data_IF_560118413171
#
_entry.id   IF_560118413171
#
_cell.length_a   1.000
_cell.length_b   1.000
_cell.length_c   1.000
_cell.angle_alpha   90.00
_cell.angle_beta   90.00
_cell.angle_gamma   90.00
#
_symmetry.space_group_name_H-M   'P 1'
#
loop_
_entity.id
_entity.type
_entity.pdbx_description
1 polymer ?
#
# COMPACT_ATOMS: atom_id res chain seq x y z
N UNK A 1 4.25 73.03 -46.91
CA UNK A 1 3.45 71.64 -47.55
C UNK A 1 4.40 70.68 -47.33
N UNK A 2 4.63 69.96 -45.90
CA UNK A 2 5.32 68.71 -46.33
C UNK A 2 4.23 67.74 -46.21
N UNK A 3 4.09 66.90 -47.51
CA UNK A 3 3.09 65.90 -48.17
C UNK A 3 2.90 64.93 -46.73
N UNK A 4 1.71 64.21 -47.63
CA UNK A 4 1.19 62.81 -46.37
C UNK A 4 1.50 61.68 -46.25
N UNK A 5 2.85 61.46 -47.22
CA UNK A 5 3.58 60.60 -47.77
C UNK A 5 4.79 59.70 -47.01
N UNK A 6 5.13 60.88 -45.75
CA UNK A 6 6.01 59.88 -44.66
C UNK A 6 5.36 59.47 -43.90
N UNK A 7 4.28 60.05 -43.48
CA UNK A 7 3.20 59.17 -42.01
C UNK A 7 2.74 58.04 -42.67
N UNK A 8 2.38 57.57 -44.02
CA UNK A 8 2.26 56.10 -43.97
C UNK A 8 3.66 54.64 -44.12
N UNK A 9 4.29 55.58 -44.74
CA UNK A 9 5.66 54.96 -44.28
C UNK A 9 6.06 54.49 -43.49
N UNK A 10 5.96 55.19 -42.29
CA UNK A 10 6.33 54.96 -40.76
C UNK A 10 5.61 53.87 -40.05
N UNK A 11 3.94 54.01 -40.66
CA UNK A 11 3.02 53.12 -40.16
C UNK A 11 2.61 51.86 -40.78
N UNK A 12 3.18 51.90 -42.01
CA UNK A 12 4.09 50.63 -42.56
C UNK A 12 5.07 49.75 -41.85
N UNK A 13 6.25 50.43 -41.50
CA UNK A 13 7.30 49.80 -40.78
C UNK A 13 7.05 49.37 -39.41
N UNK A 14 6.22 49.92 -38.70
CA UNK A 14 5.68 49.66 -37.49
C UNK A 14 4.80 48.52 -37.63
N UNK A 15 3.76 48.51 -38.63
CA UNK A 15 2.93 47.39 -38.40
C UNK A 15 3.17 46.22 -38.01
N UNK A 16 4.69 45.85 -39.48
CA UNK A 16 5.42 44.90 -39.99
C UNK A 16 6.11 44.32 -38.79
N UNK A 17 7.20 44.99 -37.64
CA UNK A 17 7.64 44.77 -36.79
C UNK A 17 6.49 44.55 -35.80
N UNK A 18 5.76 44.90 -35.31
CA UNK A 18 4.66 44.61 -34.08
C UNK A 18 4.30 42.87 -34.43
N UNK A 19 4.13 42.99 -35.83
CA UNK A 19 3.65 41.83 -36.06
C UNK A 19 4.46 39.91 -36.29
N UNK A 20 5.92 41.04 -36.39
CA UNK A 20 7.10 39.73 -36.42
C UNK A 20 7.33 39.50 -35.13
N UNK A 21 7.82 40.35 -34.19
CA UNK A 21 7.60 39.92 -33.00
C UNK A 21 6.71 39.16 -32.14
N UNK A 22 5.25 39.31 -32.72
CA UNK A 22 4.11 38.60 -32.01
C UNK A 22 4.38 37.06 -32.92
N UNK A 23 4.84 37.04 -33.96
CA UNK A 23 4.96 35.63 -34.72
C UNK A 23 5.88 34.89 -33.78
N UNK A 24 7.30 35.35 -33.49
CA UNK A 24 8.48 35.17 -32.66
C UNK A 24 8.20 34.45 -31.16
N UNK A 25 7.41 35.68 -30.64
CA UNK A 25 6.85 35.20 -29.42
C UNK A 25 5.62 33.92 -29.03
N UNK A 26 4.98 33.60 -30.42
CA UNK A 26 4.07 32.59 -30.21
C UNK A 26 4.82 31.42 -30.50
N UNK A 27 5.89 31.64 -31.56
CA UNK A 27 6.89 30.24 -31.60
C UNK A 27 7.84 30.00 -30.49
N UNK A 28 8.16 30.62 -29.86
CA UNK A 28 8.97 30.62 -28.36
C UNK A 28 7.85 29.85 -27.68
N UNK A 29 6.57 30.33 -27.43
CA UNK A 29 5.82 29.82 -26.38
C UNK A 29 5.35 28.04 -26.68
N UNK A 30 4.95 28.05 -27.90
CA UNK A 30 5.14 26.66 -28.69
C UNK A 30 5.83 25.77 -28.12
N UNK A 31 7.17 26.52 -28.06
CA UNK A 31 8.94 25.48 -28.11
C UNK A 31 8.43 25.44 -26.51
N UNK A 32 8.84 26.76 -25.93
CA UNK A 32 9.29 26.55 -24.18
C UNK A 32 7.40 26.19 -23.41
N UNK A 33 6.56 25.76 -24.03
CA UNK A 33 5.71 25.25 -23.02
C UNK A 33 5.78 24.57 -23.03
N UNK A 34 6.07 23.38 -23.73
CA UNK A 34 6.08 21.73 -23.54
C UNK A 34 7.16 21.48 -22.40
N UNK A 35 8.18 22.11 -22.48
CA UNK A 35 9.41 22.28 -22.21
C UNK A 35 9.28 22.78 -20.64
N UNK A 36 8.61 23.47 -20.37
CA UNK A 36 7.63 23.83 -19.14
C UNK A 36 6.82 23.37 -18.26
N UNK A 37 6.29 22.68 -18.69
CA UNK A 37 5.06 21.69 -18.65
C UNK A 37 5.79 20.44 -18.22
N UNK A 38 6.79 19.68 -18.80
CA UNK A 38 7.55 18.60 -18.52
C UNK A 38 8.36 18.96 -17.17
N UNK A 39 9.18 19.92 -16.86
CA UNK A 39 9.44 20.75 -15.34
C UNK A 39 8.30 20.96 -14.52
N UNK A 40 7.57 20.88 -14.77
CA UNK A 40 6.51 21.05 -13.78
C UNK A 40 5.55 19.52 -12.99
N UNK A 41 6.09 18.20 -13.16
CA UNK A 41 5.81 17.03 -13.04
C UNK A 41 4.28 16.76 -13.16
N UNK A 42 3.91 17.09 -14.54
CA UNK A 42 2.95 16.23 -15.24
C UNK A 42 3.48 14.50 -15.67
N UNK A 43 4.51 14.16 -15.85
CA UNK A 43 5.00 12.74 -15.46
C UNK A 43 4.61 12.23 -14.27
N UNK A 44 4.69 12.85 -13.35
CA UNK A 44 5.01 12.38 -11.89
C UNK A 44 3.65 11.15 -11.64
N UNK A 45 2.62 11.89 -11.75
CA UNK A 45 1.05 10.47 -11.99
C UNK A 45 1.49 9.75 -12.87
N UNK A 46 1.90 9.37 -14.21
CA UNK A 46 2.09 8.14 -14.31
C UNK A 46 3.25 7.40 -14.22
N UNK A 47 4.24 8.25 -13.94
CA UNK A 47 5.18 7.40 -12.79
C UNK A 47 5.03 6.54 -11.78
N UNK A 48 4.35 7.41 -10.77
CA UNK A 48 3.67 6.93 -9.58
C UNK A 48 2.46 5.22 -9.89
N UNK A 49 2.12 5.90 -10.99
CA UNK A 49 0.99 4.50 -11.18
C UNK A 49 1.58 3.88 -11.84
N UNK A 50 2.25 3.49 -13.23
CA UNK A 50 2.91 2.16 -12.95
C UNK A 50 3.86 1.57 -12.13
N UNK A 51 4.57 2.41 -11.14
CA UNK A 51 5.20 1.91 -9.85
C UNK A 51 4.25 1.32 -9.04
N UNK A 52 3.11 1.78 -8.87
CA UNK A 52 2.04 1.23 -7.62
C UNK A 52 1.51 -0.23 -8.43
N UNK A 53 1.69 -0.15 -10.13
CA UNK A 53 1.19 -1.27 -10.99
C UNK A 53 2.40 -2.72 -10.74
N UNK A 54 3.48 -1.61 -10.70
CA UNK A 54 5.00 -3.03 -10.88
C UNK A 54 4.56 -3.45 -9.40
N UNK A 55 4.31 -2.88 -7.90
CA UNK A 55 4.33 -3.72 -7.01
C UNK A 55 2.90 -4.44 -6.38
N UNK A 56 2.29 -4.00 -7.68
CA UNK A 56 0.72 -4.70 -7.30
C UNK A 56 1.13 -6.31 -8.34
N UNK A 57 1.97 -6.04 -9.39
CA UNK A 57 2.93 -7.04 -10.24
C UNK A 57 2.86 -8.12 -9.24
N UNK A 58 3.88 -8.20 -8.82
CA UNK A 58 4.99 -8.26 -7.25
C UNK A 58 3.82 -9.16 -6.30
N UNK A 59 2.62 -8.72 -6.00
CA UNK A 59 2.13 -9.28 -4.85
C UNK A 59 1.37 -10.46 -5.65
N UNK A 60 1.06 -10.30 -6.89
CA UNK A 60 0.36 -11.05 -7.67
C UNK A 60 1.25 -12.59 -8.06
N UNK A 61 2.94 -12.18 -8.31
CA UNK A 61 3.23 -13.25 -8.21
C UNK A 61 3.74 -13.93 -6.94
N UNK A 62 3.70 -13.06 -5.35
CA UNK A 62 3.72 -14.07 -4.52
C UNK A 62 2.77 -14.95 -4.19
N UNK A 63 1.83 -14.77 -4.33
CA UNK A 63 0.09 -14.81 -4.55
C UNK A 63 -0.24 -16.52 -5.26
N UNK A 64 0.59 -16.05 -6.49
CA UNK A 64 0.51 -17.28 -7.28
C UNK A 64 1.43 -18.13 -7.11
N UNK A 65 2.95 -17.99 -6.67
CA UNK A 65 3.91 -19.52 -6.36
C UNK A 65 2.85 -20.17 -4.93
N UNK A 66 2.41 -19.39 -4.23
CA UNK A 66 2.17 -19.69 -2.97
C UNK A 66 0.91 -20.43 -3.77
N UNK A 67 -0.10 -20.28 -4.49
CA UNK A 67 -0.85 -21.20 -4.66
C UNK A 67 -0.57 -22.33 -5.64
N UNK A 68 0.60 -22.60 -6.52
CA UNK A 68 1.04 -23.38 -6.78
C UNK A 68 1.67 -24.76 -6.27
N UNK A 69 2.21 -24.24 -4.85
CA UNK A 69 2.76 -24.88 -3.84
C UNK A 69 1.89 -26.19 -3.10
N UNK A 70 0.31 -25.52 -3.31
CA UNK A 70 -0.31 -25.87 -2.75
C UNK A 70 -0.95 -27.66 -2.93
N UNK A 71 -0.99 -27.87 -4.53
CA UNK A 71 -1.31 -29.54 -5.03
C UNK A 71 -0.44 -30.63 -4.41
N UNK A 72 1.01 -29.96 -4.60
CA UNK A 72 2.40 -30.60 -4.20
C UNK A 72 1.65 -31.28 -2.18
N UNK A 73 1.25 -29.69 -1.87
CA UNK A 73 1.61 -30.17 -0.01
C UNK A 73 0.29 -30.84 0.28
N UNK A 74 -0.72 -30.79 -0.43
CA UNK A 74 -2.03 -31.33 -0.15
C UNK A 74 -1.64 -32.93 -0.99
N UNK A 75 -1.22 -33.57 -1.45
CA UNK A 75 -0.63 -34.44 -2.26
C UNK A 75 0.34 -35.59 -0.99
N UNK A 76 1.30 -34.46 -0.62
CA UNK A 76 1.95 -35.06 0.54
C UNK A 76 1.29 -35.23 1.75
N UNK A 77 0.25 -34.66 1.98
CA UNK A 77 -0.63 -34.49 3.43
C UNK A 77 -1.39 -35.94 3.28
N UNK A 78 -2.13 -36.10 1.86
CA UNK A 78 -3.02 -36.74 1.88
C UNK A 78 -2.54 -38.16 2.14
N UNK A 79 -1.04 -38.73 2.00
CA UNK A 79 -0.04 -39.87 1.56
C UNK A 79 -0.27 -40.18 3.49
N UNK A 80 -0.14 -39.15 4.26
CA UNK A 80 0.18 -39.38 5.62
C UNK A 80 -1.54 -39.30 6.38
N UNK A 81 -2.23 -38.43 6.41
CA UNK A 81 -3.41 -38.06 6.41
C UNK A 81 -4.88 -38.34 6.07
N UNK A 82 -4.73 -39.43 5.61
CA UNK A 82 -6.03 -39.65 4.81
C UNK A 82 -7.14 -39.05 5.37
N UNK A 83 -7.54 -39.56 6.40
CA UNK A 83 -8.61 -39.00 7.65
C UNK A 83 -8.68 -37.39 7.76
N UNK A 84 -8.07 -36.63 7.49
CA UNK A 84 -7.74 -35.53 7.24
C UNK A 84 -8.94 -34.44 6.01
N UNK A 85 -9.79 -35.16 5.80
CA UNK A 85 -10.39 -35.09 4.29
C UNK A 85 -11.20 -33.77 4.35
N UNK A 86 -12.12 -33.34 5.26
CA UNK A 86 -12.27 -32.05 5.54
C UNK A 86 -11.32 -30.99 5.35
N UNK A 87 -10.12 -30.89 6.35
CA UNK A 87 -9.00 -29.59 6.16
C UNK A 87 -8.69 -29.83 4.86
N UNK A 88 -7.99 -31.28 3.85
CA UNK A 88 -7.91 -31.24 2.33
C UNK A 88 -8.97 -30.53 1.61
N UNK A 89 -9.67 -30.59 1.72
CA UNK A 89 -11.27 -29.75 0.81
C UNK A 89 -10.69 -28.90 1.22
N UNK A 90 -10.97 -28.14 2.42
CA UNK A 90 -10.77 -26.75 2.79
C UNK A 90 -9.32 -25.74 2.13
N UNK A 91 -8.84 -26.31 2.36
CA UNK A 91 -7.40 -26.46 1.54
C UNK A 91 -7.62 -25.86 -0.07
N UNK A 92 -8.32 -27.06 -1.05
CA UNK A 92 -8.76 -27.40 -1.98
C UNK A 92 -9.40 -25.79 -2.50
N UNK A 93 -10.30 -25.55 -1.61
CA UNK A 93 -11.19 -24.95 -2.17
C UNK A 93 -10.85 -23.11 -2.02
N UNK A 94 -10.24 -22.61 -0.63
CA UNK A 94 -9.55 -21.90 -0.67
C UNK A 94 -8.58 -21.40 -1.27
N UNK A 95 -8.32 -22.38 -1.98
CA UNK A 95 -7.13 -21.78 -3.36
C UNK A 95 -7.79 -21.81 -4.23
N UNK A 96 -8.72 -22.69 -4.81
CA UNK A 96 -9.33 -22.39 -5.99
C UNK A 96 -10.16 -20.89 -6.11
N UNK A 97 -10.89 -20.53 -4.63
CA UNK A 97 -11.20 -19.15 -5.03
C UNK A 97 -10.42 -17.92 -4.69
N UNK A 98 -9.10 -18.09 -4.17
CA UNK A 98 -8.21 -17.34 -4.22
C UNK A 98 -7.19 -16.95 -5.84
N UNK A 99 -7.32 -18.28 -6.48
CA UNK A 99 -7.09 -18.07 -8.09
C UNK A 99 -8.47 -17.38 -8.81
N UNK A 100 -9.28 -17.80 -8.34
CA UNK A 100 -10.98 -17.36 -9.38
C UNK A 100 -10.71 -16.14 -9.47
N UNK A 101 -10.51 -15.17 -8.69
CA UNK A 101 -10.63 -13.73 -9.15
C UNK A 101 -9.54 -13.67 -9.96
N UNK A 102 -10.09 -13.02 -11.38
CA UNK A 102 -9.10 -12.55 -12.41
C UNK A 102 -8.67 -11.30 -12.49
N UNK A 103 -7.60 -10.99 -12.02
CA UNK A 103 -7.09 -9.82 -11.05
C UNK A 103 -6.52 -8.95 -13.05
N UNK A 104 -7.22 -8.04 -12.80
CA UNK A 104 -6.79 -6.83 -13.77
C UNK A 104 -6.13 -5.58 -13.44
N UNK A 105 -5.89 -5.03 -13.74
CA UNK A 105 -5.28 -3.73 -13.08
C UNK A 105 -6.52 -2.65 -12.89
N UNK A 106 -6.96 -2.71 -12.85
CA UNK A 106 -8.96 -2.33 -12.23
C UNK A 106 -9.15 -2.98 -11.07
N UNK A 107 -9.24 -4.12 -10.50
CA UNK A 107 -9.35 -4.71 -9.13
C UNK A 107 -8.44 -3.75 -8.56
N UNK A 108 -7.29 -2.92 -8.44
CA UNK A 108 -6.44 -1.81 -7.63
C UNK A 108 -7.52 -0.43 -7.03
N UNK A 109 -8.31 -0.53 -8.02
CA UNK A 109 -9.00 0.83 -8.25
C UNK A 109 -10.62 0.60 -7.75
N UNK A 110 -11.17 -0.93 -7.73
CA UNK A 110 -12.14 -0.96 -7.17
C UNK A 110 -12.49 -1.70 -5.52
N UNK A 111 -12.94 -0.87 -4.65
CA UNK A 111 -12.68 -1.20 -3.38
C UNK A 111 -13.50 -2.65 -3.27
N UNK A 112 -14.38 -3.01 -4.40
CA UNK A 112 -14.83 -4.66 -3.80
C UNK A 112 -14.14 -5.16 -4.17
N UNK A 113 -13.81 -4.83 -5.71
CA UNK A 113 -13.18 -6.63 -5.93
C UNK A 113 -11.53 -6.53 -5.24
N UNK A 114 -10.90 -5.52 -4.88
CA UNK A 114 -9.88 -5.76 -3.94
C UNK A 114 -10.32 -6.31 -2.51
N UNK A 115 -11.20 -5.92 -1.76
CA UNK A 115 -11.75 -6.76 -0.60
C UNK A 115 -11.81 -8.01 -1.05
N UNK A 116 -12.67 -8.61 -2.02
CA UNK A 116 -13.18 -10.09 -2.24
C UNK A 116 -11.77 -10.00 -2.51
N UNK A 117 -10.90 -10.11 -3.17
CA UNK A 117 -9.65 -10.20 -3.32
C UNK A 117 -8.53 -10.58 -2.22
N UNK A 118 -8.34 -9.79 -1.31
CA UNK A 118 -7.61 -9.60 -0.31
C UNK A 118 -8.39 -10.62 0.78
N UNK A 119 -9.66 -10.96 0.91
CA UNK A 119 -10.64 -11.83 1.90
C UNK A 119 -9.88 -13.12 1.15
N UNK A 120 -10.05 -13.41 0.13
CA UNK A 120 -9.42 -14.73 -0.50
C UNK A 120 -8.46 -15.17 -0.32
N UNK A 121 -7.27 -14.26 -0.40
CA UNK A 121 -5.84 -14.41 0.10
C UNK A 121 -5.38 -14.63 1.54
N UNK A 122 -6.24 -13.81 2.59
CA UNK A 122 -6.85 -14.34 3.81
C UNK A 122 -7.52 -15.62 4.32
N UNK A 123 -8.00 -15.71 3.79
CA UNK A 123 -8.65 -17.19 4.10
C UNK A 123 -8.08 -18.81 3.35
N UNK A 124 -7.09 -17.82 2.46
CA UNK A 124 -6.03 -19.26 2.30
C UNK A 124 -4.94 -19.17 3.03
N UNK A 125 -4.49 -18.29 3.38
CA UNK A 125 -3.30 -18.12 4.71
C UNK A 125 -4.04 -18.80 6.20
N UNK A 126 -5.17 -18.40 6.62
CA UNK A 126 -5.93 -19.19 7.48
C UNK A 126 -5.65 -20.61 7.29
N UNK A 127 -6.72 -21.17 6.43
CA UNK A 127 -6.76 -22.44 6.03
C UNK A 127 -5.32 -23.46 6.27
N UNK A 128 -3.97 -22.49 5.71
CA UNK A 128 -2.78 -23.51 5.59
C UNK A 128 -2.52 -23.81 6.90
N UNK A 129 -2.72 -22.59 7.75
CA UNK A 129 -2.22 -22.38 9.14
C UNK A 129 -2.21 -23.79 9.82
N UNK A 130 -4.25 -23.98 9.67
CA UNK A 130 -4.76 -24.97 10.04
C UNK A 130 -4.15 -26.34 9.39
N UNK A 131 -3.49 -26.47 8.10
CA UNK A 131 -3.25 -27.79 7.66
C UNK A 131 -1.47 -27.66 8.76
N UNK A 132 -1.09 -26.59 8.31
CA UNK A 132 0.27 -26.79 9.14
C UNK A 132 0.33 -27.29 10.62
N UNK A 133 -0.58 -27.07 11.39
CA UNK A 133 -0.85 -27.46 12.48
C UNK A 133 -1.24 -29.68 12.46
N UNK A 134 -2.02 -29.75 11.73
CA UNK A 134 -2.21 -31.28 11.33
C UNK A 134 -0.70 -31.81 11.92
N UNK A 135 0.60 -31.71 11.21
CA UNK A 135 1.83 -32.57 11.87
C UNK A 135 1.41 -32.80 12.70
N UNK A 136 1.65 -32.12 13.89
CA UNK A 136 1.40 -32.21 15.63
C UNK A 136 0.93 -33.30 16.06
N UNK A 137 -0.12 -33.69 14.93
CA UNK A 137 -1.31 -35.10 15.13
C UNK A 137 -0.60 -36.64 14.48
N UNK A 138 0.49 -36.24 13.35
CA UNK A 138 0.64 -37.22 12.38
C UNK A 138 2.66 -37.27 12.65
N UNK A 139 3.07 -37.77 13.12
CA UNK A 139 4.56 -37.85 13.69
C UNK A 139 5.56 -38.12 12.00
N UNK A 140 5.28 -39.11 11.40
CA UNK A 140 5.68 -39.58 9.76
C UNK A 140 4.88 -38.50 9.06
N UNK A 141 4.35 -37.50 9.09
CA UNK A 141 4.18 -36.34 8.28
C UNK A 141 5.51 -35.55 8.78
N UNK A 142 5.19 -35.12 10.16
CA UNK A 142 6.26 -34.28 10.78
C UNK A 142 7.94 -34.32 10.68
N UNK A 143 7.96 -35.58 10.44
CA UNK A 143 9.55 -36.27 9.87
C UNK A 143 10.23 -35.84 8.40
N UNK A 144 8.54 -36.03 7.43
CA UNK A 144 8.59 -36.25 5.91
C UNK A 144 10.00 -34.60 5.31
N UNK A 145 11.02 -35.25 4.51
CA UNK A 145 11.67 -34.25 4.10
C UNK A 145 10.89 -33.21 2.80
N UNK A 146 10.04 -34.04 2.56
CA UNK A 146 9.52 -33.35 1.32
C UNK A 146 8.22 -32.42 2.07
N UNK A 147 7.24 -33.07 3.09
CA UNK A 147 6.61 -31.94 3.51
C UNK A 147 7.43 -30.62 4.30
N UNK A 148 8.61 -30.68 5.15
CA UNK A 148 9.06 -29.54 5.76
C UNK A 148 9.97 -28.66 4.60
N UNK A 149 10.07 -29.12 3.76
CA UNK A 149 10.33 -28.68 2.28
C UNK A 149 9.66 -27.55 1.69
N UNK A 150 8.24 -28.22 1.82
CA UNK A 150 7.35 -27.05 1.36
C UNK A 150 6.73 -26.49 2.73
N UNK A 151 6.68 -26.70 3.24
CA UNK A 151 6.52 -25.82 4.77
C UNK A 151 7.52 -24.65 4.64
N UNK A 152 9.14 -24.99 4.93
CA UNK A 152 9.59 -23.89 4.54
C UNK A 152 9.46 -23.01 3.04
N UNK A 153 9.14 -23.65 2.18
CA UNK A 153 9.05 -22.41 1.20
C UNK A 153 7.59 -22.03 1.33
N UNK A 154 6.64 -22.32 1.77
CA UNK A 154 5.27 -21.36 1.86
C UNK A 154 5.37 -20.66 3.37
N UNK A 155 6.25 -20.97 4.00
CA UNK A 155 6.70 -19.71 5.28
C UNK A 155 7.46 -18.55 4.04
N UNK A 156 8.59 -19.13 3.47
CA UNK A 156 9.56 -17.93 2.91
C UNK A 156 8.33 -17.30 1.65
N UNK A 157 7.44 -17.89 1.57
CA UNK A 157 6.22 -16.71 0.49
C UNK A 157 5.37 -16.32 1.03
N UNK A 158 4.88 -16.44 2.04
CA UNK A 158 4.38 -15.67 3.34
C UNK A 158 5.11 -14.27 3.44
N UNK A 159 6.29 -14.62 4.07
CA UNK A 159 7.42 -13.85 4.48
C UNK A 159 7.36 -12.47 2.99
N UNK A 160 7.47 -12.91 2.06
CA UNK A 160 7.36 -12.19 0.62
C UNK A 160 6.68 -11.46 0.55
N UNK A 161 5.20 -12.31 0.71
CA UNK A 161 4.07 -11.54 0.75
C UNK A 161 3.72 -10.55 1.32
N UNK A 162 4.02 -10.62 2.46
CA UNK A 162 4.11 -9.51 3.80
C UNK A 162 4.83 -8.13 3.13
N UNK A 163 6.37 -8.62 2.55
CA UNK A 163 6.77 -7.69 1.97
C UNK A 163 6.08 -6.90 0.80
N UNK A 164 5.84 -7.66 -0.07
CA UNK A 164 5.38 -6.95 -1.57
C UNK A 164 3.82 -6.27 -0.79
N UNK A 165 2.88 -6.60 -0.19
CA UNK A 165 1.94 -6.17 0.34
C UNK A 165 2.40 -4.76 0.92
N UNK A 166 3.18 -4.63 1.94
CA UNK A 166 4.02 -3.31 2.33
C UNK A 166 4.40 -2.30 0.91
N UNK A 167 5.73 -3.09 0.25
CA UNK A 167 5.95 -2.21 -0.32
C UNK A 167 4.96 -1.68 -1.69
N UNK A 168 3.92 -2.64 -1.72
CA UNK A 168 2.52 -2.02 -2.90
C UNK A 168 2.01 -0.29 -1.95
N UNK A 169 1.79 -0.87 -0.51
CA UNK A 169 0.95 0.08 0.50
C UNK A 169 1.86 1.42 0.05
N UNK A 170 3.13 1.32 0.35
CA UNK A 170 3.98 2.27 -0.10
C UNK A 170 3.89 3.16 -0.83
N UNK A 171 4.00 2.49 -2.35
CA UNK A 171 3.84 2.95 -3.34
C UNK A 171 2.19 3.30 -3.52
N UNK A 172 1.59 3.37 -3.55
CA UNK A 172 0.17 3.86 -3.62
C UNK A 172 -0.06 5.01 -2.85
N UNK A 173 0.39 4.88 -1.42
CA UNK A 173 0.33 6.14 -0.52
C UNK A 173 1.18 7.00 -1.59
N UNK A 174 2.01 6.83 -2.21
CA UNK A 174 3.02 8.01 -2.78
C UNK A 174 2.09 8.87 -3.87
N UNK A 175 1.32 7.49 -4.64
CA UNK A 175 0.94 7.92 -5.93
C UNK A 175 -0.22 8.45 -5.56
N UNK A 176 -1.57 7.90 -4.41
CA UNK A 176 -2.66 8.63 -4.07
C UNK A 176 -2.22 9.96 -3.18
N UNK A 177 -0.75 9.98 -2.66
CA UNK A 177 -0.59 11.50 -2.12
C UNK A 177 -0.63 12.56 -3.55
N UNK A 178 0.21 12.15 -4.44
CA UNK A 178 0.06 12.91 -5.88
C UNK A 178 -0.87 13.39 -6.07
N UNK A 179 -1.93 12.53 -6.30
CA UNK A 179 -3.22 12.84 -6.82
C UNK A 179 -4.12 13.59 -6.31
N UNK A 180 -3.87 13.76 -4.67
CA UNK A 180 -4.52 14.12 -3.86
C UNK A 180 -3.90 15.72 -3.16
N UNK A 181 -3.04 16.20 -3.42
CA UNK A 181 -1.89 17.40 -3.40
C UNK A 181 -1.58 18.04 -4.45
N UNK A 182 -1.36 19.30 -3.61
CA UNK A 182 -0.69 20.23 -4.59
C UNK A 182 0.53 19.90 -5.63
N UNK A 183 1.14 20.82 -6.35
CA UNK A 183 0.17 20.34 -7.39
C UNK A 183 -0.30 19.09 -8.22
N UNK A 184 -0.05 17.97 -7.39
CA UNK A 184 -0.40 16.79 -8.49
C UNK A 184 -1.98 16.36 -8.55
N UNK A 185 -2.80 17.41 -7.57
CA UNK A 185 -4.19 17.29 -7.90
C UNK A 185 -4.82 17.90 -9.13
N UNK A 186 -3.80 19.22 -9.33
CA UNK A 186 -4.66 20.20 -10.41
C UNK A 186 -4.60 19.17 -12.02
N UNK A 187 -2.91 18.67 -12.07
CA UNK A 187 -2.75 17.42 -12.67
C UNK A 187 -3.66 16.36 -13.11
N UNK A 188 -4.25 15.75 -11.56
CA UNK A 188 -5.08 14.45 -11.57
C UNK A 188 -6.67 15.53 -12.31
N UNK A 189 -7.04 16.50 -11.97
CA UNK A 189 -8.32 16.65 -12.65
C UNK A 189 -8.19 17.54 -14.24
N UNK A 190 -7.24 17.84 -14.47
CA UNK A 190 -7.08 18.47 -16.01
C UNK A 190 -6.77 17.63 -16.89
N UNK A 191 -5.55 16.96 -16.46
CA UNK A 191 -4.98 16.47 -17.54
C UNK A 191 -4.39 14.65 -17.48
N UNK A 192 -5.08 14.34 -16.35
CA UNK A 192 -4.83 12.73 -15.84
C UNK A 192 -6.12 12.82 -15.35
N UNK A 193 -6.90 12.66 -15.53
CA UNK A 193 -8.55 12.50 -15.53
C UNK A 193 -9.42 11.20 -14.98
N UNK A 194 -8.08 9.39 -15.46
CA UNK A 194 -8.36 8.76 -15.45
C UNK A 194 -7.56 8.39 -13.75
N UNK A 195 -6.77 9.39 -13.33
CA UNK A 195 -6.34 8.60 -11.92
C UNK A 195 -6.90 8.52 -11.26
N UNK A 196 -7.12 7.27 -10.51
CA UNK A 196 -7.98 7.00 -9.80
C UNK A 196 -7.13 6.87 -8.36
N UNK A 197 -7.61 7.19 -7.03
CA UNK A 197 -7.03 6.25 -5.87
C UNK A 197 -6.67 5.09 -5.80
N UNK A 198 -6.06 4.38 -5.72
CA UNK A 198 -6.03 2.83 -5.62
C UNK A 198 -5.62 2.66 -4.15
N UNK A 199 -6.46 0.78 -3.57
CA UNK A 199 -7.06 -0.13 -2.44
C UNK A 199 -5.43 0.17 -1.83
N UNK A 200 -5.30 -0.04 -0.59
CA UNK A 200 -4.11 -0.32 -0.03
C UNK A 200 -4.53 -1.94 0.79
N UNK A 201 -3.61 -2.79 1.19
CA UNK A 201 -4.14 -3.81 1.81
C UNK A 201 -4.17 -2.75 3.47
N UNK A 202 -4.74 -3.68 4.07
CA UNK A 202 -4.99 -3.74 5.67
C UNK A 202 -3.94 -3.98 6.34
N UNK A 203 -3.47 -3.78 7.66
CA UNK A 203 -2.05 -4.14 8.23
C UNK A 203 -2.71 -5.73 8.61
N UNK A 204 -1.55 -6.97 8.79
CA UNK A 204 -2.44 -7.92 8.75
C UNK A 204 -2.26 -7.91 10.43
N UNK A 205 -3.18 -8.76 10.58
CA UNK A 205 -3.54 -9.23 12.11
C UNK A 205 -2.12 -9.32 13.26
N UNK A 206 -1.36 -9.79 12.28
CA UNK A 206 -0.20 -10.03 13.00
C UNK A 206 0.71 -8.58 13.31
N UNK A 207 0.40 -7.51 12.22
CA UNK A 207 0.85 -6.38 12.58
C UNK A 207 0.78 -5.07 14.12
N UNK A 208 -0.74 -5.88 14.39
CA UNK A 208 -1.52 -5.55 14.98
C UNK A 208 -0.99 -6.13 16.82
N UNK A 209 -0.26 -7.16 16.46
CA UNK A 209 -0.18 -7.55 17.64
C UNK A 209 1.67 -8.00 17.92
N UNK A 210 2.28 -6.89 18.73
CA UNK A 210 3.68 -7.23 19.28
C UNK A 210 3.56 -8.50 19.76
N UNK A 211 5.21 -8.87 19.73
CA UNK A 211 5.15 -10.22 20.33
C UNK A 211 5.33 -9.75 21.95
N UNK A 212 5.20 -10.34 22.93
CA UNK A 212 5.58 -9.91 23.97
C UNK A 212 6.67 -11.02 24.33
N UNK A 213 8.03 -10.89 24.17
CA UNK A 213 8.84 -11.62 24.68
C UNK A 213 9.14 -11.36 25.91
N UNK A 214 8.96 -11.71 27.12
CA UNK A 214 9.07 -11.62 28.11
C UNK A 214 10.18 -12.68 28.26
N UNK A 215 11.80 -12.22 28.66
CA UNK A 215 12.67 -13.22 29.08
C UNK A 215 12.62 -12.82 30.63
N UNK A 216 11.57 -13.97 31.29
CA UNK A 216 11.83 -13.93 32.79
C UNK A 216 13.17 -13.53 33.75
N UNK A 217 13.20 -12.36 33.95
CA UNK A 217 14.66 -12.12 34.71
C UNK A 217 14.35 -13.02 35.74
N UNK A 218 15.04 -13.39 36.99
CA UNK A 218 15.12 -14.18 37.64
C UNK A 218 14.46 -12.48 38.56
N UNK A 219 13.45 -12.73 39.77
CA UNK A 219 13.34 -11.95 40.50
C UNK A 219 14.34 -10.92 41.16
N UNK A 220 14.66 -9.83 40.34
CA UNK A 220 15.53 -8.73 41.28
C UNK A 220 15.01 -8.58 42.91
N UNK A 221 15.63 -8.21 43.99
CA UNK A 221 14.82 -8.25 44.93
C UNK A 221 14.33 -6.85 45.41
N UNK A 222 13.32 -6.42 45.51
CA UNK A 222 12.44 -5.14 45.54
C UNK A 222 13.51 -4.13 46.19
N UNK A 223 13.91 -3.17 45.40
CA UNK A 223 14.54 -1.91 46.23
C UNK A 223 13.07 -1.09 46.43
N UNK A 224 12.66 -0.85 47.96
CA UNK A 224 11.73 0.17 47.86
C UNK A 224 11.64 1.25 47.27
N UNK A 225 11.42 1.87 46.63
CA UNK A 225 10.84 3.74 46.17
C UNK A 225 10.92 4.40 47.38
N UNK A 226 12.00 5.24 46.83
CA UNK A 226 11.66 6.65 48.11
C UNK A 226 10.87 7.24 48.40
N UNK A 227 10.22 7.73 49.15
CA UNK A 227 8.66 7.80 49.49
C UNK A 227 8.36 9.64 48.51
N UNK A 228 7.96 9.60 47.92
CA UNK A 228 7.35 10.86 47.35
C UNK A 228 7.01 12.17 48.50
N UNK A 229 7.18 13.40 48.11
CA UNK A 229 7.23 14.31 48.78
C UNK A 229 5.75 15.34 49.12
N UNK A 230 5.38 14.85 50.21
CA UNK A 230 4.12 15.57 50.81
C UNK A 230 3.82 17.04 50.47
N UNK A 231 2.19 17.01 49.47
CA UNK A 231 1.99 18.25 49.03
C UNK A 231 1.45 19.57 50.72
N UNK A 232 1.78 20.47 49.93
CA UNK A 232 1.34 21.52 51.91
C UNK A 232 -0.37 21.57 51.66
N UNK A 233 -0.33 21.73 53.02
CA UNK A 233 -2.18 21.49 52.97
C UNK A 233 -2.76 23.05 53.30
N UNK A 234 -3.95 22.75 52.17
CA UNK A 234 -4.49 24.29 52.23
C UNK A 234 -5.27 24.12 53.52
N UNK A 235 -5.01 25.73 53.84
CA UNK A 235 -5.78 26.45 54.95
C UNK A 235 -7.26 26.98 54.44
N UNK A 236 -7.96 26.36 56.07
CA UNK A 236 -9.34 26.44 55.75
C UNK A 236 -9.98 28.19 55.73
N UNK A 237 -11.37 28.65 55.00
CA UNK A 237 -11.45 29.86 55.22
C UNK A 237 -12.22 29.98 56.29
N UNK A 238 -12.67 31.11 56.44
CA UNK A 238 -13.31 31.63 58.13
C UNK A 238 -14.55 31.49 58.01
N UNK A 239 -15.74 31.12 58.86
CA UNK A 239 -16.84 30.72 58.73
C UNK A 239 -17.43 32.60 59.09
N UNK A 240 -18.59 32.84 58.68
CA UNK A 240 -19.13 34.00 58.89
C UNK A 240 -20.14 33.84 59.99
N UNK A 241 -19.82 34.85 61.03
CA UNK A 241 -20.53 34.85 61.84
C UNK A 241 -22.24 35.59 61.58
N UNK A 242 -23.12 35.08 62.48
CA UNK A 242 -24.46 35.65 62.10
C UNK A 242 -24.62 36.44 63.62
N UNK A 243 -25.10 37.87 63.59
CA UNK A 243 -25.77 38.10 64.50
C UNK A 243 -26.84 39.10 63.96
N UNK A 244 -28.38 38.85 64.98
CA UNK A 244 -29.58 39.79 65.22
C UNK A 244 -30.29 39.96 63.59
#
# INVERSE_FOLDING_TARGET
MAGPSSDLAQAWELSHVTNLRHRFARAALIVLAPMLIAGCGVNTIPTKDEAAKAQWAEVQNQYQRRADLIPNLVETVKGYATQEREVLTQVTEARASATQVKVDASTITDPAAFEKYAQAQDQLSGVLGRLMMIQERYPDLKSNQNFLALQSQLEGTENRIAIARRDYNAAVQDYNTEIRTFPGALWAGTVHRWAKPMQTFAASASAQTAPNVNFGAPAAPSMAAPAAPAAPATTPAPAAANTR
#
